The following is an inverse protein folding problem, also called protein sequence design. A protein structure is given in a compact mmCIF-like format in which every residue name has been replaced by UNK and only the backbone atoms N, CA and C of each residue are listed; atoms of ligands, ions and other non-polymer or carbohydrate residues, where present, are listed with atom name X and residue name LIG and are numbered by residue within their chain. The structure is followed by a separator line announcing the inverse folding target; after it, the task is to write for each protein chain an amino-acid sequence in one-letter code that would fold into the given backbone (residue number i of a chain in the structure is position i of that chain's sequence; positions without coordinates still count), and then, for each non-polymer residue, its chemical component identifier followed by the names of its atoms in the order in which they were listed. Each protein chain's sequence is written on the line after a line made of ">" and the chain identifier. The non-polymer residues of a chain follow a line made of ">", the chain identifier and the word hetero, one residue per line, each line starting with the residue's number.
data_IF_131016863205
#
_entry.id   IF_131016863205
#
_cell.length_a   1.000
_cell.length_b   1.000
_cell.length_c   1.000
_cell.angle_alpha   90.00
_cell.angle_beta   90.00
_cell.angle_gamma   90.00
#
_symmetry.space_group_name_H-M   'P 1'
#
loop_
_entity.id
_entity.type
_entity.pdbx_description
1 polymer ?
#
# COMPACT_ATOMS: atom_id res chain seq x y z
N UNK A 1 -8.79 4.28 22.88
CA UNK A 1 -8.82 3.14 22.40
C UNK A 1 -7.34 2.36 21.78
N UNK A 2 -7.15 0.82 22.48
CA UNK A 2 -5.89 0.46 22.25
C UNK A 2 -5.72 0.15 20.88
N UNK A 3 -4.66 0.38 20.22
CA UNK A 3 -4.65 -0.10 18.78
C UNK A 3 -3.78 -1.91 19.16
N UNK A 4 -4.88 -2.63 18.16
CA UNK A 4 -4.57 -3.81 18.29
C UNK A 4 -3.48 -4.34 17.93
N UNK A 5 -2.55 -5.57 18.41
CA UNK A 5 -0.95 -6.06 17.87
C UNK A 5 -1.57 -6.48 16.25
N UNK A 6 -2.87 -6.93 15.67
CA UNK A 6 -3.06 -7.34 14.22
C UNK A 6 -3.03 -5.81 13.64
N UNK A 7 -3.36 -4.29 13.83
CA UNK A 7 -3.49 -3.20 13.28
C UNK A 7 -2.06 -3.17 13.17
N UNK A 8 -1.04 -3.33 14.26
CA UNK A 8 -0.04 -2.89 14.13
C UNK A 8 0.82 -3.99 13.36
N UNK A 9 0.67 -4.92 12.99
CA UNK A 9 1.70 -5.80 11.47
C UNK A 9 1.37 -5.62 10.38
N UNK A 10 -0.49 -5.35 10.21
CA UNK A 10 -1.20 -4.64 9.35
C UNK A 10 -0.20 -3.10 8.57
N UNK A 11 0.06 -2.33 9.34
CA UNK A 11 0.63 -1.08 9.03
C UNK A 11 2.20 -1.44 8.56
N UNK A 12 3.11 -2.09 9.40
CA UNK A 12 4.25 -2.45 8.80
C UNK A 12 4.39 -2.50 7.78
N UNK A 13 3.35 -3.92 7.12
CA UNK A 13 3.26 -4.34 5.96
C UNK A 13 2.83 -3.09 4.95
N UNK A 14 1.99 -2.49 5.13
CA UNK A 14 1.48 -1.32 4.45
C UNK A 14 2.66 -0.43 3.99
N UNK A 15 3.66 -0.21 5.24
CA UNK A 15 4.70 0.74 5.15
C UNK A 15 5.70 0.06 4.23
N UNK A 16 5.83 -1.06 4.57
CA UNK A 16 6.66 -2.01 3.48
C UNK A 16 6.10 -2.09 2.34
N UNK A 17 5.54 -1.88 1.91
CA UNK A 17 4.46 -2.00 0.55
C UNK A 17 4.68 -0.73 -0.07
N UNK A 18 4.40 0.41 0.46
CA UNK A 18 4.79 1.48 -0.45
C UNK A 18 6.56 1.96 -0.30
N UNK A 19 6.85 0.99 0.47
CA UNK A 19 8.88 2.25 0.74
C UNK A 19 9.22 1.40 -0.53
N UNK A 20 8.85 -0.26 -0.95
CA UNK A 20 9.26 -1.30 -1.67
C UNK A 20 8.52 -0.62 -2.99
N UNK A 21 7.65 -0.52 -3.49
CA UNK A 21 6.68 -0.38 -4.68
C UNK A 21 6.04 1.04 -4.77
N UNK A 22 6.26 2.25 -4.05
CA UNK A 22 5.73 3.66 -4.51
C UNK A 22 5.81 4.09 -5.18
N UNK A 23 7.27 3.22 -5.69
CA UNK A 23 7.74 4.03 -7.44
C UNK A 23 6.66 3.93 -8.47
N UNK A 24 5.89 2.66 -8.52
CA UNK A 24 5.06 1.78 -9.36
C UNK A 24 3.59 2.97 -9.28
N UNK A 25 3.37 3.95 -8.65
CA UNK A 25 2.71 4.95 -9.09
C UNK A 25 2.73 5.89 -9.60
N UNK A 26 2.12 6.40 -11.10
CA UNK A 26 2.58 7.06 -11.66
C UNK A 26 2.41 8.29 -11.40
N UNK A 27 3.20 9.57 -12.13
CA UNK A 27 2.67 10.81 -11.60
C UNK A 27 1.38 11.18 -11.98
N UNK A 28 0.76 12.12 -11.51
CA UNK A 28 -0.79 12.56 -11.91
C UNK A 28 -1.48 11.37 -10.88
N UNK A 29 -1.31 10.13 -10.99
CA UNK A 29 -2.45 9.35 -10.59
C UNK A 29 -2.22 8.96 -8.66
N UNK A 30 -3.91 9.22 -8.56
CA UNK A 30 -4.04 8.64 -7.39
C UNK A 30 -4.76 7.07 -7.36
N UNK A 31 -4.57 6.21 -6.56
CA UNK A 31 -4.83 5.07 -6.43
C UNK A 31 -5.28 4.80 -4.96
N UNK A 32 -6.17 4.19 -4.94
CA UNK A 32 -7.00 3.06 -3.66
C UNK A 32 -5.83 2.25 -3.64
N UNK A 33 -5.64 2.04 -1.93
CA UNK A 33 -4.70 0.56 -1.57
C UNK A 33 -5.28 -0.87 -2.34
N UNK A 34 -6.20 -1.01 -2.86
CA UNK A 34 -6.87 -1.72 -3.12
C UNK A 34 -6.21 -2.10 -4.99
N UNK A 35 -6.26 -0.97 -5.85
CA UNK A 35 -5.72 -0.63 -7.04
C UNK A 35 -4.60 -1.04 -6.62
N UNK A 36 -3.99 -0.37 -5.82
CA UNK A 36 -2.47 -0.31 -5.80
C UNK A 36 -1.82 -1.58 -5.48
N UNK A 37 -2.33 -2.72 -4.73
CA UNK A 37 -2.46 -3.71 -4.33
C UNK A 37 -2.30 -4.79 -6.22
N UNK A 38 -3.14 -4.58 -6.76
CA UNK A 38 -3.72 -5.07 -8.10
C UNK A 38 -2.32 -4.51 -8.69
N UNK A 39 -1.68 -3.47 -8.56
CA UNK A 39 -0.65 -3.03 -9.55
C UNK A 39 0.68 -4.08 -8.71
N UNK A 40 0.76 -4.09 -7.77
CA UNK A 40 2.08 -5.23 -7.15
C UNK A 40 1.78 -6.20 -7.44
N UNK A 41 0.89 -6.75 -7.65
CA UNK A 41 0.78 -8.71 -8.15
C UNK A 41 0.80 -8.65 -9.69
N UNK A 42 0.22 -7.28 -10.15
CA UNK A 42 0.73 -7.33 -12.19
C UNK A 42 2.57 -7.41 -11.97
N UNK A 43 3.05 -6.65 -11.06
CA UNK A 43 4.65 -6.52 -11.45
C UNK A 43 4.78 -7.71 -10.71
N UNK A 44 4.99 -8.11 -10.00
CA UNK A 44 4.94 -9.39 -9.05
C UNK A 44 4.66 -10.62 -8.73
N UNK A 45 5.00 -11.75 -9.04
CA UNK A 45 4.22 -13.26 -8.52
C UNK A 45 4.64 -13.58 -7.37
N UNK A 46 6.20 -12.96 -6.60
CA UNK A 46 6.33 -13.76 -5.51
C UNK A 46 5.25 -13.49 -3.99
N UNK A 47 5.56 -14.55 -3.39
CA UNK A 47 4.53 -14.67 -2.40
C UNK A 47 4.68 -13.41 -1.28
N UNK A 48 6.29 -12.60 -1.20
CA UNK A 48 6.05 -11.70 0.27
C UNK A 48 5.11 -10.05 -0.72
N UNK A 49 5.09 -10.36 -1.90
CA UNK A 49 4.43 -9.51 -2.49
C UNK A 49 2.74 -9.61 -2.13
N UNK A 50 2.63 -10.78 -2.60
CA UNK A 50 0.75 -11.38 -2.26
C UNK A 50 0.51 -11.05 -0.92
N UNK A 51 1.76 -11.14 0.07
CA UNK A 51 1.42 -10.93 1.68
C UNK A 51 1.53 -9.16 1.40
N UNK A 52 2.08 -8.43 0.76
CA UNK A 52 2.10 -6.90 1.16
C UNK A 52 0.94 -6.54 0.46
N UNK A 53 0.47 -7.22 -0.76
CA UNK A 53 -1.06 -6.65 -1.68
C UNK A 53 -2.14 -7.18 -0.50
N UNK A 54 -2.41 -8.08 -0.14
CA UNK A 54 -3.13 -8.35 1.33
C UNK A 54 -3.54 -7.67 2.42
N UNK A 55 -2.19 -7.25 2.75
CA UNK A 55 -2.49 -6.36 3.95
C UNK A 55 -3.09 -5.02 3.04
N UNK A 56 -2.48 -4.83 1.76
CA UNK A 56 -3.11 -3.41 1.48
C UNK A 56 -4.89 -3.21 1.22
N UNK A 57 -5.13 -4.31 0.97
CA UNK A 57 -6.60 -4.61 0.56
C UNK A 57 -7.34 -4.50 2.22
N UNK A 58 -7.08 -5.39 3.12
CA UNK A 58 -6.98 -4.94 4.03
C UNK A 58 -7.71 -3.61 4.64
N UNK A 59 -7.10 -3.00 4.22
CA UNK A 59 -7.11 -1.21 4.69
C UNK A 59 -7.74 -0.59 3.46
N UNK A 60 -8.20 0.59 4.46
CA UNK A 60 -8.65 1.62 3.60
C UNK A 60 -7.59 3.00 3.59
N UNK A 61 -8.02 3.47 2.35
CA UNK A 61 -6.62 4.85 1.78
C UNK A 61 -6.39 4.70 0.13
N UNK A 62 -5.63 6.10 0.62
CA UNK A 62 -5.07 5.56 -0.89
C UNK A 62 -3.13 6.12 -1.09
N UNK A 63 -2.50 6.33 -1.80
CA UNK A 63 -1.24 6.72 -2.43
C UNK A 63 -1.52 7.03 -3.81
N UNK A 64 -0.88 8.26 -3.41
CA UNK A 64 -1.03 8.77 -5.03
C UNK A 64 0.62 9.60 -5.31
N UNK A 65 1.07 10.21 -6.45
CA UNK A 65 2.23 10.55 -6.88
C UNK A 65 1.63 11.96 -7.49
N UNK A 66 2.17 13.46 -7.16
CA UNK A 66 1.38 14.31 -7.66
C UNK A 66 2.90 15.76 -7.64
N UNK A 67 2.70 16.70 -7.90
CA UNK A 67 3.52 18.41 -7.69
C UNK A 67 4.22 17.85 -6.51
N UNK A 68 3.32 17.84 -5.36
CA UNK A 68 4.08 17.53 -3.99
C UNK A 68 4.64 16.40 -3.37
N UNK A 69 5.11 15.85 -4.72
CA UNK A 69 5.61 14.30 -4.24
C UNK A 69 4.45 12.85 -4.26
N UNK A 70 5.64 12.11 -3.56
CA UNK A 70 4.83 10.66 -3.11
C UNK A 70 3.99 10.64 -1.98
N UNK A 71 2.34 10.73 -1.75
CA UNK A 71 1.63 10.70 -0.76
C UNK A 71 1.19 9.16 -0.52
N UNK A 72 1.07 8.83 0.98
CA UNK A 72 0.11 7.96 1.04
C UNK A 72 -0.81 7.74 2.59
N UNK A 73 -1.72 7.73 2.69
CA UNK A 73 -2.57 7.81 3.65
C UNK A 73 -3.16 6.59 3.58
N UNK A 74 -3.51 5.93 5.15
CA UNK A 74 -4.22 4.88 5.45
C UNK A 74 -4.72 4.47 6.61
N UNK A 75 -5.81 3.88 6.92
CA UNK A 75 -6.19 3.81 8.03
C UNK A 75 -6.77 1.75 8.18
N UNK A 76 -6.32 1.32 9.21
CA UNK A 76 -6.71 -0.02 9.81
C UNK A 76 -7.57 -0.20 10.61
#
# INVERSE_FOLDING_TARGET
>A
MSKTAADTATNELIRHAIAAWGYLVRWGSRLTLAEFAAVIRRHSSHERAEALAAALESATGFVARDWRGFRANWQC
#
